data_IF_360031464804
#
_entry.id   IF_360031464804
#
_cell.length_a   1.000
_cell.length_b   1.000
_cell.length_c   1.000
_cell.angle_alpha   90.00
_cell.angle_beta   90.00
_cell.angle_gamma   90.00
#
_symmetry.space_group_name_H-M   'P 1'
#
loop_
_entity.id
_entity.type
_entity.pdbx_description
1 polymer ?
#
# COMPACT_ATOMS: atom_id res chain seq x y z
N UNK A 1 -1.48 -18.12 -6.93
CA UNK A 1 -2.62 -17.38 -6.72
C UNK A 1 -3.12 -18.41 -5.58
N UNK A 2 -4.26 -17.79 -4.45
CA UNK A 2 -4.55 -18.68 -3.29
C UNK A 2 -6.30 -19.02 -3.82
N UNK A 3 -6.68 -19.66 -3.47
CA UNK A 3 -7.97 -20.46 -3.94
C UNK A 3 -9.15 -19.65 -2.96
N UNK A 4 -10.17 -18.69 -3.61
CA UNK A 4 -10.93 -17.39 -3.09
C UNK A 4 -12.18 -18.96 -2.49
N UNK A 5 -12.64 -20.30 -2.88
CA UNK A 5 -13.11 -21.31 -2.46
C UNK A 5 -12.78 -21.73 -0.65
N UNK A 6 -11.26 -21.15 -0.78
CA UNK A 6 -10.61 -21.72 0.67
C UNK A 6 -11.57 -21.72 2.12
N UNK A 7 -11.73 -22.95 2.40
CA UNK A 7 -12.58 -22.67 3.20
C UNK A 7 -14.10 -23.24 3.93
N UNK A 8 -14.43 -23.08 2.03
CA UNK A 8 -15.88 -23.17 2.36
C UNK A 8 -16.27 -25.03 2.08
N UNK A 9 -17.02 -25.58 0.95
CA UNK A 9 -17.50 -26.95 1.19
C UNK A 9 -16.07 -27.52 0.55
N UNK A 10 -15.47 -28.23 2.09
CA UNK A 10 -14.20 -29.31 1.75
C UNK A 10 -12.74 -28.63 1.01
N UNK A 11 -11.58 -29.56 1.38
CA UNK A 11 -10.52 -28.66 1.40
C UNK A 11 -10.27 -28.26 -0.21
N UNK A 12 -9.07 -27.63 -0.27
CA UNK A 12 -8.09 -27.12 -1.75
C UNK A 12 -7.70 -28.64 -2.25
N UNK A 13 -8.03 -28.95 -3.60
CA UNK A 13 -7.96 -29.73 -4.17
C UNK A 13 -6.27 -29.79 -5.28
N UNK A 14 -5.85 -28.56 -5.08
CA UNK A 14 -4.95 -28.56 -6.50
C UNK A 14 -4.44 -26.62 -6.26
N UNK A 15 -3.84 -26.50 -6.74
CA UNK A 15 -3.46 -24.99 -7.04
C UNK A 15 -4.62 -23.98 -8.07
N UNK A 16 -5.01 -23.02 -7.48
CA UNK A 16 -5.92 -21.85 -8.11
C UNK A 16 -5.53 -21.30 -8.94
N UNK A 17 -5.08 -22.29 -10.26
CA UNK A 17 -5.01 -21.61 -11.83
C UNK A 17 -6.29 -21.58 -12.51
N UNK A 18 -7.38 -21.88 -12.26
CA UNK A 18 -8.47 -21.22 -12.77
C UNK A 18 -9.17 -20.07 -12.39
N UNK A 19 -9.37 -19.02 -13.28
CA UNK A 19 -10.39 -17.57 -12.91
C UNK A 19 -11.23 -17.82 -13.69
N UNK A 20 -12.03 -16.73 -12.52
CA UNK A 20 -13.53 -16.54 -12.78
C UNK A 20 -13.51 -15.85 -14.72
N UNK A 21 -14.39 -16.25 -15.12
CA UNK A 21 -14.45 -16.55 -16.72
C UNK A 21 -14.88 -14.84 -16.56
N UNK A 22 -16.04 -14.55 -15.89
CA UNK A 22 -16.53 -13.10 -16.18
C UNK A 22 -15.44 -12.05 -15.72
N UNK A 23 -15.09 -11.40 -14.15
CA UNK A 23 -14.10 -10.74 -13.83
C UNK A 23 -12.59 -11.13 -14.07
N UNK A 24 -11.73 -12.01 -14.50
CA UNK A 24 -10.84 -12.64 -14.36
C UNK A 24 -10.03 -12.33 -13.07
N UNK A 25 -10.61 -11.89 -12.25
CA UNK A 25 -9.48 -11.35 -11.11
C UNK A 25 -9.25 -11.97 -10.07
N UNK A 26 -10.63 -13.44 -9.92
CA UNK A 26 -10.70 -14.37 -8.87
C UNK A 26 -10.00 -15.65 -9.02
N UNK A 27 -9.03 -16.22 -8.33
CA UNK A 27 -8.96 -18.02 -8.96
C UNK A 27 -9.36 -18.84 -7.93
N UNK A 28 -9.39 -20.19 -8.53
CA UNK A 28 -9.91 -21.63 -7.76
C UNK A 28 -9.43 -22.59 -8.13
N UNK A 29 -9.43 -23.72 -7.19
CA UNK A 29 -8.96 -24.88 -7.53
C UNK A 29 -9.87 -25.82 -8.12
N UNK A 30 -10.85 -25.48 -8.52
CA UNK A 30 -11.77 -26.57 -8.34
C UNK A 30 -13.21 -25.73 -8.96
N UNK A 31 -14.13 -26.21 -9.76
CA UNK A 31 -15.21 -25.87 -10.61
C UNK A 31 -16.35 -25.51 -8.85
N UNK A 32 -16.15 -26.64 -8.39
CA UNK A 32 -17.19 -26.52 -7.18
C UNK A 32 -16.88 -25.19 -5.78
N UNK A 33 -15.52 -25.07 -5.81
CA UNK A 33 -14.89 -23.94 -4.83
C UNK A 33 -15.34 -22.80 -5.75
N UNK A 34 -15.45 -22.61 -7.31
CA UNK A 34 -16.08 -21.64 -7.78
C UNK A 34 -17.49 -21.55 -7.06
N UNK A 35 -18.16 -22.43 -7.47
CA UNK A 35 -19.68 -22.46 -7.43
C UNK A 35 -20.17 -21.97 -5.86
N UNK A 36 -19.36 -23.00 -4.77
CA UNK A 36 -19.65 -22.38 -3.54
C UNK A 36 -19.15 -20.93 -3.46
N UNK A 37 -18.25 -20.42 -3.60
CA UNK A 37 -18.25 -19.01 -3.74
C UNK A 37 -18.81 -18.03 -4.24
N UNK A 38 -19.56 -18.32 -5.23
CA UNK A 38 -20.41 -17.69 -6.06
C UNK A 38 -21.53 -16.27 -5.34
N UNK A 39 -22.26 -16.98 -4.27
CA UNK A 39 -22.70 -16.07 -3.56
C UNK A 39 -22.56 -14.58 -2.95
N UNK A 40 -21.28 -14.83 -2.81
CA UNK A 40 -20.12 -13.82 -2.05
C UNK A 40 -19.92 -13.06 -3.55
N UNK A 41 -19.20 -13.67 -4.79
CA UNK A 41 -18.28 -13.14 -5.28
C UNK A 41 -19.24 -12.45 -6.98
N UNK A 42 -20.63 -13.13 -6.51
CA UNK A 42 -21.38 -11.51 -7.44
C UNK A 42 -21.36 -10.52 -7.80
N UNK A 43 -21.75 -10.08 -6.44
CA UNK A 43 -21.85 -8.78 -6.46
C UNK A 43 -20.79 -8.26 -6.42
N UNK A 44 -19.66 -8.36 -6.33
CA UNK A 44 -18.16 -8.18 -6.76
C UNK A 44 -17.50 -8.54 -7.78
N UNK A 45 -18.14 -9.44 -8.96
CA UNK A 45 -17.50 -9.58 -10.22
C UNK A 45 -17.67 -8.55 -11.08
N UNK A 46 -18.50 -7.99 -11.48
CA UNK A 46 -18.45 -7.10 -12.47
C UNK A 46 -17.73 -5.23 -11.66
N UNK A 47 -17.52 -5.29 -10.49
CA UNK A 47 -16.43 -4.21 -10.22
C UNK A 47 -15.37 -4.79 -10.62
N UNK A 48 -15.12 -5.46 -10.11
CA UNK A 48 -13.77 -6.57 -10.13
C UNK A 48 -13.01 -6.65 -11.74
N UNK A 49 -13.97 -6.86 -12.74
CA UNK A 49 -14.06 -6.71 -14.43
C UNK A 49 -13.71 -5.61 -14.95
N UNK A 50 -13.98 -4.37 -14.37
CA UNK A 50 -14.09 -2.71 -14.79
C UNK A 50 -12.39 -2.35 -14.49
N UNK A 51 -12.49 -3.09 -12.70
CA UNK A 51 -10.84 -2.71 -12.52
C UNK A 51 -9.40 -3.97 -13.02
N UNK A 52 -9.97 -4.88 -13.79
CA UNK A 52 -8.95 -5.52 -14.84
C UNK A 52 -8.85 -4.94 -15.95
N UNK A 53 -9.70 -4.38 -16.37
CA UNK A 53 -9.77 -2.98 -17.64
C UNK A 53 -8.66 -2.30 -17.43
N UNK A 54 -8.10 -1.51 -15.99
CA UNK A 54 -7.47 -0.47 -16.02
C UNK A 54 -6.07 -1.17 -15.11
N UNK A 55 -5.78 -2.42 -15.42
CA UNK A 55 -4.14 -3.26 -14.97
C UNK A 55 -2.66 -2.79 -15.69
N UNK A 56 -3.23 -2.10 -16.82
CA UNK A 56 -2.00 -1.19 -17.89
C UNK A 56 -1.62 -0.15 -16.68
N UNK A 57 -2.76 0.94 -16.67
CA UNK A 57 -2.54 1.98 -16.15
C UNK A 57 -2.10 2.19 -14.02
N UNK A 58 -2.29 1.30 -13.96
CA UNK A 58 -2.19 0.42 -12.36
C UNK A 58 -0.56 0.59 -12.44
N UNK A 59 -0.12 -0.34 -13.26
CA UNK A 59 1.35 -0.58 -13.47
C UNK A 59 2.19 0.80 -14.48
N UNK A 60 1.67 1.53 -14.82
CA UNK A 60 2.29 3.18 -14.84
C UNK A 60 2.78 3.72 -13.66
N UNK A 61 4.25 3.87 -14.37
CA UNK A 61 5.42 4.65 -13.41
C UNK A 61 6.50 5.09 -14.49
N UNK A 62 7.00 6.44 -13.87
CA UNK A 62 8.04 6.69 -14.81
C UNK A 62 9.40 6.22 -14.44
N UNK A 63 9.51 5.55 -13.86
CA UNK A 63 10.89 5.06 -13.07
C UNK A 63 11.71 3.53 -14.35
N UNK A 64 13.28 3.66 -14.32
CA UNK A 64 13.36 3.04 -14.62
C UNK A 64 13.55 1.21 -14.45
N UNK A 65 12.88 1.17 -13.34
CA UNK A 65 13.05 -0.26 -12.65
C UNK A 65 11.42 -0.60 -12.33
N UNK A 66 10.74 -0.04 -13.31
CA UNK A 66 9.02 -0.08 -13.31
C UNK A 66 8.74 -1.39 -13.49
N UNK A 67 9.46 -2.20 -14.82
CA UNK A 67 8.98 -3.48 -15.51
C UNK A 67 9.63 -4.22 -14.11
N UNK A 68 11.02 -4.24 -13.61
CA UNK A 68 11.72 -5.53 -12.56
C UNK A 68 10.46 -5.46 -11.32
N UNK A 69 10.04 -3.50 -11.10
CA UNK A 69 9.34 -3.67 -9.87
C UNK A 69 7.32 -3.81 -9.56
N UNK A 70 7.04 -4.04 -11.27
CA UNK A 70 5.84 -4.15 -10.95
C UNK A 70 5.36 -5.76 -11.72
N UNK A 71 5.77 -5.97 -13.17
CA UNK A 71 5.41 -7.10 -13.68
C UNK A 71 5.76 -8.35 -13.44
N UNK A 72 7.56 -7.79 -12.75
CA UNK A 72 8.23 -9.42 -12.89
C UNK A 72 7.93 -9.77 -11.42
N UNK A 73 7.73 -9.00 -10.36
CA UNK A 73 7.62 -8.95 -9.04
C UNK A 73 6.10 -10.26 -9.19
N UNK A 74 5.35 -9.53 -9.55
CA UNK A 74 3.91 -9.98 -9.76
C UNK A 74 3.59 -11.18 -10.68
N UNK A 75 4.46 -11.69 -11.61
CA UNK A 75 5.02 -13.07 -11.86
C UNK A 75 5.79 -13.79 -11.63
N UNK A 76 6.28 -13.38 -10.09
CA UNK A 76 6.94 -13.98 -8.98
C UNK A 76 8.31 -14.54 -9.42
N UNK A 77 8.62 -13.88 -10.42
CA UNK A 77 10.65 -13.91 -10.92
C UNK A 77 11.15 -12.98 -10.54
N UNK A 78 10.72 -11.68 -10.07
CA UNK A 78 11.58 -11.01 -8.98
C UNK A 78 10.49 -11.05 -7.46
N UNK A 79 11.64 -10.64 -6.51
CA UNK A 79 10.74 -10.06 -5.12
C UNK A 79 11.37 -8.90 -4.31
N UNK A 80 10.80 -8.21 -3.54
CA UNK A 80 10.88 -7.05 -3.35
C UNK A 80 12.46 -7.37 -2.16
N UNK A 81 12.78 -8.79 -1.38
CA UNK A 81 14.51 -9.09 -1.36
C UNK A 81 15.23 -9.00 -2.07
N UNK A 82 14.87 -9.47 -3.44
CA UNK A 82 15.83 -9.54 -4.44
C UNK A 82 16.32 -8.12 -5.25
N UNK A 83 14.98 -7.36 -5.12
CA UNK A 83 14.96 -5.88 -5.51
C UNK A 83 15.55 -4.96 -4.80
N UNK A 84 15.57 -4.88 -3.76
CA UNK A 84 16.69 -4.12 -2.48
C UNK A 84 17.88 -4.76 -2.34
N UNK A 85 18.27 -6.17 -2.87
CA UNK A 85 19.57 -6.61 -2.20
C UNK A 85 20.15 -6.06 -3.23
N UNK A 86 19.74 -6.13 -5.34
CA UNK A 86 20.80 -5.51 -5.91
C UNK A 86 20.98 -4.18 -6.17
N UNK A 87 20.54 -3.44 -5.10
CA UNK A 87 20.39 -2.05 -4.89
C UNK A 87 21.46 -1.91 -3.66
N UNK A 88 22.05 -3.34 -2.72
CA UNK A 88 22.58 -2.88 -1.77
C UNK A 88 22.15 -2.23 -0.38
N UNK A 89 20.88 -2.43 -0.66
CA UNK A 89 19.82 -1.50 0.56
C UNK A 89 19.42 -2.60 1.27
N UNK A 90 19.10 -3.48 0.97
CA UNK A 90 18.05 -4.53 1.35
C UNK A 90 18.81 -5.02 3.29
N UNK A 91 18.15 -4.36 4.16
CA UNK A 91 18.15 -4.74 5.66
C UNK A 91 19.10 -3.70 6.16
N UNK A 92 19.04 -2.58 5.38
CA UNK A 92 19.98 -1.50 5.79
C UNK A 92 18.93 -0.33 6.30
N UNK A 93 19.47 0.60 6.93
CA UNK A 93 18.87 1.76 7.63
C UNK A 93 17.22 1.71 7.68
N UNK A 94 16.76 2.63 6.72
CA UNK A 94 15.28 2.65 7.06
C UNK A 94 14.68 1.68 5.77
N UNK A 95 15.20 0.79 4.95
CA UNK A 95 15.11 0.04 4.06
C UNK A 95 14.90 -1.50 4.77
N UNK A 96 14.86 -1.67 5.75
CA UNK A 96 14.77 -3.12 6.51
C UNK A 96 13.51 -3.16 6.92
N UNK A 97 12.19 -2.09 6.81
CA UNK A 97 11.23 -2.29 6.76
C UNK A 97 10.27 -2.69 5.87
N UNK A 98 11.09 -2.61 4.93
CA UNK A 98 10.33 -2.91 3.68
C UNK A 98 10.11 -4.43 3.39
N UNK A 99 10.70 -5.59 3.81
CA UNK A 99 10.31 -6.71 4.18
C UNK A 99 10.63 -7.34 5.80
N UNK A 100 9.67 -8.55 5.97
CA UNK A 100 10.14 -9.23 7.68
C UNK A 100 11.19 -9.97 7.39
N UNK A 101 11.79 -10.18 6.59
CA UNK A 101 12.44 -11.37 6.01
C UNK A 101 14.11 -11.71 7.05
N UNK A 102 14.08 -10.54 7.75
CA UNK A 102 15.17 -10.27 8.66
C UNK A 102 15.02 -10.70 9.79
N UNK A 103 13.68 -10.71 10.36
CA UNK A 103 13.38 -11.53 11.77
C UNK A 103 13.07 -13.24 11.35
N UNK A 104 13.35 -13.91 10.87
CA UNK A 104 13.45 -15.01 10.54
C UNK A 104 14.84 -15.69 10.35
N UNK A 105 15.75 -15.26 10.14
CA UNK A 105 17.03 -15.73 10.55
C UNK A 105 17.87 -15.24 12.09
N UNK A 106 16.72 -14.99 12.54
CA UNK A 106 17.39 -14.42 14.72
C UNK A 106 16.91 -15.96 14.99
N UNK A 107 15.80 -16.62 14.23
CA UNK A 107 15.62 -18.11 14.89
C UNK A 107 16.64 -19.02 14.98
N UNK A 108 17.38 -18.88 13.92
CA UNK A 108 18.16 -20.24 13.29
C UNK A 108 19.25 -20.06 13.95
N UNK A 109 20.04 -18.74 15.23
CA UNK A 109 21.50 -19.14 15.76
C UNK A 109 20.43 -19.14 17.10
N UNK A 110 20.55 -19.93 17.72
CA UNK A 110 20.38 -20.24 18.95
C UNK A 110 21.55 -20.85 19.74
N UNK A 111 23.08 -19.79 19.60
CA UNK A 111 23.86 -20.31 20.06
C UNK A 111 24.56 -18.76 20.37
N UNK A 112 24.47 -17.55 20.48
CA UNK A 112 25.44 -16.65 20.94
C UNK A 112 24.39 -15.75 22.25
N UNK A 113 24.59 -16.12 23.84
CA UNK A 113 23.85 -15.59 24.19
C UNK A 113 24.50 -14.15 24.43
N UNK A 114 23.21 -12.94 24.21
CA UNK A 114 23.37 -11.85 25.42
C UNK A 114 21.92 -10.93 24.44
N UNK A 115 20.66 -11.62 25.36
CA UNK A 115 19.43 -10.82 24.91
C UNK A 115 19.95 -9.65 26.08
N UNK A 116 20.49 -9.00 25.78
CA UNK A 116 20.67 -7.43 26.29
C UNK A 116 19.21 -6.87 25.47
N UNK A 117 18.15 -6.77 26.00
CA UNK A 117 17.28 -5.40 25.89
C UNK A 117 18.21 -4.33 25.66
N UNK A 118 17.73 -3.88 24.22
CA UNK A 118 18.41 -2.71 23.54
C UNK A 118 17.89 -1.62 24.47
N UNK A 119 18.77 -1.06 25.60
CA UNK A 119 18.27 0.16 25.87
C UNK A 119 18.35 1.19 24.94
N UNK A 120 17.72 2.48 24.91
CA UNK A 120 17.37 2.99 23.89
C UNK A 120 18.85 3.78 23.80
N UNK A 121 19.75 3.48 23.23
CA UNK A 121 20.76 4.29 23.05
C UNK A 121 21.05 5.46 21.64
N UNK A 122 20.84 6.35 22.14
CA UNK A 122 21.25 7.37 21.29
C UNK A 122 22.05 7.24 20.40
N UNK A 123 23.26 6.96 20.04
CA UNK A 123 24.52 6.20 19.17
C UNK A 123 24.00 5.66 18.35
N UNK A 124 22.76 4.96 18.23
CA UNK A 124 22.65 4.32 17.15
C UNK A 124 21.24 4.22 16.40
N UNK A 125 20.80 5.50 16.44
CA UNK A 125 19.79 6.28 15.61
C UNK A 125 20.41 6.54 14.48
N UNK A 126 21.35 7.61 14.73
CA UNK A 126 21.71 7.74 12.86
C UNK A 126 22.12 6.50 12.20
N UNK A 127 22.42 5.32 12.61
CA UNK A 127 22.71 4.05 11.22
C UNK A 127 21.21 3.72 10.98
N UNK A 128 19.89 3.73 11.55
CA UNK A 128 18.55 3.42 11.52
C UNK A 128 18.10 4.34 10.74
N UNK A 129 18.25 5.52 10.57
CA UNK A 129 17.45 6.34 9.96
C UNK A 129 18.39 7.16 8.77
N UNK A 130 19.17 6.30 8.30
CA UNK A 130 20.26 6.49 7.12
C UNK A 130 19.46 5.66 6.00
N UNK A 131 19.72 6.67 4.58
CA UNK A 131 19.44 6.22 3.67
C UNK A 131 19.92 5.38 3.29
N UNK A 132 21.24 4.94 2.88
CA UNK A 132 22.34 4.22 2.77
C UNK A 132 22.24 4.01 0.99
N UNK A 133 22.46 5.08 0.67
CA UNK A 133 22.37 5.76 -0.92
C UNK A 133 23.41 6.58 -0.92
N UNK A 134 24.40 6.86 -2.05
CA UNK A 134 24.91 7.81 -2.62
C UNK A 134 24.24 8.89 -2.64
N UNK A 135 25.04 9.99 -2.54
CA UNK A 135 23.98 11.72 -2.14
C UNK A 135 23.37 12.01 -3.71
N UNK A 136 23.54 11.30 -4.90
CA UNK A 136 23.09 11.89 -6.08
C UNK A 136 21.84 11.12 -5.58
N UNK A 137 21.47 9.98 -5.33
CA UNK A 137 19.92 9.19 -5.25
C UNK A 137 19.53 9.02 -4.20
N UNK A 138 19.98 10.23 -3.05
CA UNK A 138 19.13 10.83 -1.77
C UNK A 138 18.64 12.02 -1.50
N UNK A 139 17.25 12.36 -1.54
CA UNK A 139 16.62 13.84 -1.10
C UNK A 139 17.22 14.54 0.03
N UNK A 140 18.56 14.46 -0.33
CA UNK A 140 19.58 14.86 0.69
C UNK A 140 19.32 16.21 0.62
N UNK A 141 19.57 16.95 -0.18
CA UNK A 141 19.93 18.20 -0.48
C UNK A 141 18.40 18.69 -0.95
N UNK A 142 18.44 19.90 0.14
CA UNK A 142 17.05 20.77 -0.12
C UNK A 142 16.83 21.15 -1.75
N UNK A 143 15.30 21.13 -2.25
CA UNK A 143 15.02 21.63 -3.89
C UNK A 143 16.03 22.83 -3.97
N UNK A 144 16.32 23.07 -5.14
CA UNK A 144 16.81 24.14 -6.12
C UNK A 144 16.23 25.56 -5.57
N UNK A 145 14.65 24.88 -5.61
CA UNK A 145 13.96 26.44 -5.53
C UNK A 145 12.76 26.06 -4.63
N UNK A 146 11.98 27.08 -4.37
CA UNK A 146 10.62 26.61 -3.98
C UNK A 146 9.55 26.69 -5.09
N UNK A 147 9.06 25.36 -4.82
CA UNK A 147 8.22 24.63 -5.72
C UNK A 147 6.93 25.61 -6.01
N UNK A 148 6.53 26.51 -7.36
CA UNK A 148 5.46 27.37 -7.43
C UNK A 148 4.34 26.60 -7.70
N UNK A 149 4.31 25.53 -8.15
CA UNK A 149 3.25 24.72 -8.76
C UNK A 149 3.02 23.24 -7.93
N UNK A 150 1.71 23.18 -7.67
CA UNK A 150 1.48 21.52 -7.33
C UNK A 150 2.33 20.85 -7.69
N UNK A 151 2.51 19.08 -6.99
CA UNK A 151 3.04 18.25 -7.15
C UNK A 151 1.91 17.26 -7.66
N UNK A 152 2.18 17.05 -9.18
CA UNK A 152 0.93 16.37 -9.59
C UNK A 152 1.23 14.49 -10.14
N UNK A 153 2.55 14.06 -9.68
CA UNK A 153 2.98 13.28 -10.17
C UNK A 153 4.43 12.59 -9.50
N UNK A 154 5.01 11.38 -9.82
CA UNK A 154 6.56 10.79 -9.54
C UNK A 154 7.07 11.76 -9.88
N UNK A 155 7.11 11.87 -11.82
CA UNK A 155 8.01 12.62 -12.42
C UNK A 155 7.99 13.91 -12.02
N UNK A 156 7.04 14.63 -11.47
CA UNK A 156 7.52 16.01 -11.26
C UNK A 156 7.76 15.89 -9.46
N UNK A 157 7.74 15.00 -9.05
CA UNK A 157 8.70 15.07 -7.45
C UNK A 157 10.09 14.83 -7.90
N UNK A 158 10.40 13.79 -8.99
CA UNK A 158 12.11 13.55 -8.92
C UNK A 158 12.34 14.51 -9.74
N UNK A 159 12.20 15.37 -10.67
CA UNK A 159 12.31 16.65 -11.11
C UNK A 159 12.57 17.49 -10.36
N UNK A 160 11.73 17.66 -9.20
CA UNK A 160 12.35 19.03 -8.69
C UNK A 160 13.26 18.93 -7.56
N UNK A 161 13.17 17.25 -7.04
CA UNK A 161 14.71 17.44 -6.15
C UNK A 161 15.22 16.72 -7.36
N UNK A 162 15.63 16.86 -8.38
CA UNK A 162 16.82 16.63 -9.02
C UNK A 162 17.34 15.05 -9.02
N UNK A 163 16.50 14.29 -8.76
CA UNK A 163 16.51 12.68 -8.32
C UNK A 163 16.56 12.18 -9.65
N UNK A 164 17.81 10.94 -10.22
CA UNK A 164 17.41 10.07 -11.41
C UNK A 164 16.28 9.33 -11.13
N UNK A 165 15.28 8.90 -11.92
CA UNK A 165 14.30 7.78 -12.12
C UNK A 165 14.88 6.07 -11.81
N UNK A 166 16.20 6.23 -11.63
CA UNK A 166 16.26 4.68 -10.80
C UNK A 166 17.07 4.77 -9.77
N UNK A 167 16.88 5.88 -8.86
CA UNK A 167 16.71 6.31 -7.24
C UNK A 167 15.45 5.20 -7.00
N UNK A 168 15.80 4.42 -5.70
CA UNK A 168 14.30 3.30 -5.29
C UNK A 168 13.29 4.39 -4.09
N UNK A 169 14.20 5.42 -3.94
CA UNK A 169 13.01 6.44 -3.03
C UNK A 169 12.28 6.39 -3.02
N UNK A 170 11.62 6.36 -4.09
CA UNK A 170 10.08 6.21 -4.14
C UNK A 170 9.23 5.26 -2.89
N UNK A 171 10.36 4.17 -2.87
CA UNK A 171 9.55 2.97 -2.17
C UNK A 171 9.46 3.67 -0.56
N UNK A 172 10.30 4.87 -0.11
CA UNK A 172 10.32 5.30 1.15
C UNK A 172 9.33 6.68 1.57
N UNK A 173 9.59 7.28 0.01
CA UNK A 173 8.96 8.53 -0.27
C UNK A 173 7.24 8.55 -0.37
N UNK A 174 7.18 7.38 -0.63
CA UNK A 174 5.47 7.17 -0.97
C UNK A 174 4.08 7.70 0.46
N UNK A 175 5.07 7.30 1.82
CA UNK A 175 4.19 7.84 3.08
C UNK A 175 4.37 9.54 3.14
N UNK A 176 5.47 9.98 2.62
CA UNK A 176 5.43 11.46 3.03
C UNK A 176 4.75 12.29 1.99
N UNK A 177 4.48 11.33 0.48
CA UNK A 177 3.65 12.13 -0.49
C UNK A 177 2.63 11.59 -0.67
N UNK A 178 2.11 10.59 0.05
CA UNK A 178 0.70 10.09 0.49
C UNK A 178 0.44 11.66 1.36
N UNK A 179 0.68 11.76 2.25
CA UNK A 179 0.20 13.22 3.14
C UNK A 179 0.39 14.40 2.63
N UNK A 180 1.11 14.55 1.89
CA UNK A 180 0.71 15.65 1.10
C UNK A 180 -0.39 15.56 -0.11
N UNK A 181 -0.43 15.05 -0.58
CA UNK A 181 -1.55 14.57 -1.66
C UNK A 181 -3.30 14.71 -0.97
N UNK A 182 -2.84 13.86 0.15
CA UNK A 182 -3.98 13.97 1.00
C UNK A 182 -4.58 15.10 1.35
N UNK A 183 -3.56 16.04 1.80
CA UNK A 183 -3.86 17.19 2.01
C UNK A 183 -3.89 18.24 1.06
N UNK A 184 -3.47 18.08 -0.20
CA UNK A 184 -3.89 18.91 -1.43
C UNK A 184 -5.64 18.12 -1.65
N UNK A 185 -5.87 16.90 -2.09
CA UNK A 185 -7.48 17.30 -2.46
C UNK A 185 -8.21 17.05 -0.89
N UNK A 186 -8.21 17.00 0.12
CA UNK A 186 -8.26 17.31 1.36
C UNK A 186 -8.92 18.95 1.50
N UNK A 187 -8.30 19.74 1.22
CA UNK A 187 -8.47 21.35 0.93
C UNK A 187 -8.90 21.91 -0.71
N UNK A 188 -8.77 21.19 -1.42
CA UNK A 188 -8.88 21.77 -3.08
C UNK A 188 -10.13 22.08 -2.95
N UNK A 189 -10.34 23.64 -3.41
CA UNK A 189 -11.59 23.77 -3.19
C UNK A 189 -12.42 24.70 -2.37
N UNK A 190 -11.25 24.76 -0.80
CA UNK A 190 -11.88 25.61 0.32
C UNK A 190 -10.63 27.04 0.50
N UNK A 191 -11.36 28.28 -0.47
CA UNK A 191 -10.52 29.38 -0.37
C UNK A 191 -11.48 29.70 0.89
N UNK A 192 -10.39 30.40 2.27
CA UNK A 192 -11.31 31.04 3.63
C UNK A 192 -11.44 30.20 4.03
N UNK A 193 -11.68 28.84 4.33
CA UNK A 193 -11.18 28.21 6.06
C UNK A 193 -10.44 28.68 7.09
N UNK A 194 -10.73 29.00 7.98
CA UNK A 194 -9.54 28.87 9.38
C UNK A 194 -8.90 27.88 9.71
N UNK A 195 -7.55 27.53 9.54
CA UNK A 195 -6.94 26.50 9.06
C UNK A 195 -7.66 25.84 10.47
N UNK A 196 -8.24 24.62 10.52
CA UNK A 196 -8.37 23.36 11.54
C UNK A 196 -7.19 22.87 11.47
N UNK A 197 -6.05 23.34 12.98
CA UNK A 197 -4.43 22.82 13.49
C UNK A 197 -4.21 21.58 12.90
N UNK A 198 -5.16 20.47 12.24
CA UNK A 198 -5.25 19.06 12.17
C UNK A 198 -5.71 18.10 11.62
N UNK A 199 -4.45 17.60 10.70
CA UNK A 199 -5.27 17.00 9.53
C UNK A 199 -5.06 15.19 9.89
N UNK A 200 -6.14 14.66 10.04
CA UNK A 200 -5.83 13.26 10.36
C UNK A 200 -5.83 11.55 8.89
N UNK A 201 -4.70 11.45 8.80
CA UNK A 201 -4.64 10.05 7.71
C UNK A 201 -4.89 9.07 8.30
N UNK A 202 -5.47 8.01 7.76
CA UNK A 202 -5.98 6.74 8.56
C UNK A 202 -5.41 5.86 7.05
N UNK A 203 -4.65 4.79 7.66
CA UNK A 203 -4.13 3.85 7.05
C UNK A 203 -4.81 2.77 7.34
N UNK A 204 -5.71 2.26 6.41
CA UNK A 204 -6.31 1.41 6.39
C UNK A 204 -5.49 -0.10 5.54
N UNK A 205 -4.48 -0.83 6.24
CA UNK A 205 -3.65 -1.58 5.74
C UNK A 205 -3.74 -3.17 6.69
N UNK A 206 -3.26 -4.52 6.19
CA UNK A 206 -2.57 -5.16 6.82
C UNK A 206 -1.11 -4.96 7.23
N UNK A 207 -0.88 -4.75 8.68
CA UNK A 207 0.38 -5.21 8.94
C UNK A 207 0.39 -6.75 9.42
N UNK A 208 0.49 -7.21 9.11
CA UNK A 208 1.02 -8.96 9.22
C UNK A 208 -0.17 -9.55 9.97
N UNK A 209 -0.61 -10.51 8.82
CA UNK A 209 -1.59 -11.92 9.26
C UNK A 209 -1.79 -11.85 10.94
N UNK A 210 -2.81 -11.66 11.64
CA UNK A 210 -3.06 -12.24 12.95
C UNK A 210 -5.04 -11.35 12.43
N UNK A 211 -6.08 -12.17 12.54
CA UNK A 211 -7.33 -12.02 12.70
C UNK A 211 -8.32 -10.27 12.47
N UNK A 212 -8.31 -10.51 10.88
CA UNK A 212 -9.24 -9.49 10.62
C UNK A 212 -10.85 -9.06 11.09
N UNK A 213 -10.74 -9.83 12.08
CA UNK A 213 -12.88 -9.31 12.65
C UNK A 213 -12.31 -9.03 13.96
N UNK A 214 -11.32 -8.91 14.95
CA UNK A 214 -11.05 -7.78 15.61
C UNK A 214 -10.26 -6.87 15.42
N UNK A 215 -9.38 -6.74 14.86
CA UNK A 215 -8.55 -5.16 14.59
C UNK A 215 -9.29 -4.40 13.46
N UNK A 216 -9.92 -5.08 12.90
CA UNK A 216 -10.83 -4.22 11.42
C UNK A 216 -12.41 -3.68 12.52
N UNK A 217 -12.56 -4.40 13.28
CA UNK A 217 -13.74 -4.39 14.82
C UNK A 217 -13.13 -2.87 15.74
N UNK A 218 -11.86 -3.19 16.28
CA UNK A 218 -11.20 -1.49 17.05
C UNK A 218 -10.99 -0.64 16.03
N UNK A 219 -10.24 -0.80 14.58
CA UNK A 219 -10.29 -0.03 13.85
C UNK A 219 -11.40 1.13 13.70
N UNK A 220 -12.48 0.17 13.69
CA UNK A 220 -13.80 0.88 12.93
C UNK A 220 -14.03 1.63 14.26
N UNK A 221 -14.00 0.79 15.37
CA UNK A 221 -14.52 1.49 17.02
C UNK A 221 -13.58 2.78 17.04
N UNK A 222 -12.23 2.76 16.82
CA UNK A 222 -11.41 4.02 16.82
C UNK A 222 -12.21 5.05 15.84
N UNK A 223 -12.36 4.71 14.43
CA UNK A 223 -12.83 5.55 13.20
C UNK A 223 -13.76 6.05 13.59
N UNK A 224 -14.89 5.06 14.30
CA UNK A 224 -16.35 5.61 14.81
C UNK A 224 -16.30 6.97 16.10
N UNK A 225 -15.24 6.56 17.21
CA UNK A 225 -15.01 7.48 18.23
C UNK A 225 -14.34 8.87 17.83
N UNK A 226 -13.16 8.51 16.64
CA UNK A 226 -12.61 9.90 15.68
C UNK A 226 -13.30 10.70 14.53
N UNK A 227 -14.37 10.25 14.11
CA UNK A 227 -15.40 10.69 12.82
C UNK A 227 -16.72 11.49 13.94
N UNK A 228 -16.68 10.91 14.74
CA UNK A 228 -17.58 11.45 15.64
C UNK A 228 -17.80 12.61 16.15
N UNK A 229 -16.28 12.92 16.71
CA UNK A 229 -16.04 14.18 17.53
C UNK A 229 -15.75 15.26 16.50
N UNK A 230 -15.08 15.04 15.18
CA UNK A 230 -14.12 15.62 14.10
C UNK A 230 -15.04 15.89 13.26
N UNK A 231 -15.16 17.53 13.17
CA UNK A 231 -15.82 18.46 11.82
C UNK A 231 -14.13 18.65 10.61
N UNK A 232 -13.76 17.88 10.81
CA UNK A 232 -12.14 17.67 9.81
C UNK A 232 -12.20 17.00 8.85
N UNK A 233 -11.67 17.33 7.62
CA UNK A 233 -11.89 16.47 6.23
C UNK A 233 -10.44 15.19 6.83
N UNK A 234 -11.46 13.63 6.72
CA UNK A 234 -10.60 12.74 6.91
C UNK A 234 -10.32 12.17 5.76
N UNK A 235 -8.80 11.52 4.92
CA UNK A 235 -8.72 10.62 4.06
C UNK A 235 -7.72 9.69 4.31
N UNK A 236 -8.34 8.37 3.42
CA UNK A 236 -8.39 7.27 3.62
C UNK A 236 -7.40 6.56 2.47
N UNK A 237 -6.39 5.60 2.70
CA UNK A 237 -5.95 5.17 1.99
C UNK A 237 -6.06 3.48 2.06
N UNK A 238 -5.88 2.79 0.75
CA UNK A 238 -5.71 1.34 0.78
C UNK A 238 -4.94 0.91 -0.68
N UNK A 239 -4.51 0.18 -1.09
CA UNK A 239 -3.64 -1.16 -1.71
C UNK A 239 -4.56 -1.76 -2.95
N UNK A 240 -5.64 -1.41 -2.61
CA UNK A 240 -6.53 -1.37 -4.17
C UNK A 240 -8.03 -1.30 -4.07
N UNK A 241 -8.76 -1.06 -5.03
CA UNK A 241 -9.85 -0.32 -5.26
C UNK A 241 -11.31 -1.25 -4.70
N UNK A 242 -10.55 -2.46 -4.77
CA UNK A 242 -11.93 -3.23 -4.19
C UNK A 242 -11.87 -2.77 -2.79
N UNK A 243 -10.58 -2.72 -1.88
CA UNK A 243 -10.27 -2.80 -0.61
C UNK A 243 -11.36 -1.64 -0.30
N UNK A 244 -10.98 -0.12 -1.33
CA UNK A 244 -11.37 1.41 -0.73
C UNK A 244 -13.12 1.37 -0.75
N UNK A 245 -13.23 0.05 -1.90
CA UNK A 245 -14.95 0.73 -2.08
C UNK A 245 -15.25 -0.16 -0.81
N UNK A 246 -15.14 -1.35 -0.37
CA UNK A 246 -15.75 -2.06 1.27
C UNK A 246 -15.66 -1.22 2.28
N UNK A 247 -14.20 -0.15 2.21
CA UNK A 247 -14.38 0.58 3.20
C UNK A 247 -15.07 1.59 3.25
N UNK A 248 -15.26 2.20 2.19
CA UNK A 248 -16.00 3.35 1.75
C UNK A 248 -17.44 3.13 2.57
N UNK A 249 -18.02 1.59 1.93
CA UNK A 249 -19.33 1.37 2.31
C UNK A 249 -19.56 0.82 3.85
N UNK A 250 -18.71 0.93 4.61
CA UNK A 250 -18.68 0.44 6.06
C UNK A 250 -18.48 1.81 6.56
N UNK A 251 -17.77 2.50 6.43
CA UNK A 251 -17.90 3.90 6.52
C UNK A 251 -18.87 4.88 6.84
N UNK A 252 -19.71 4.74 5.22
CA UNK A 252 -21.26 5.05 4.71
C UNK A 252 -22.24 4.27 6.27
N UNK A 253 -22.40 2.88 6.49
CA UNK A 253 -23.15 2.38 6.78
C UNK A 253 -23.27 2.85 8.29
N UNK A 254 -21.59 3.03 8.70
CA UNK A 254 -21.47 3.55 9.93
C UNK A 254 -21.56 5.04 10.40
N UNK A 255 -21.30 5.91 9.84
CA UNK A 255 -21.14 7.04 9.97
C UNK A 255 -22.57 7.53 9.61
N UNK A 256 -23.40 7.36 8.41
CA UNK A 256 -24.52 8.04 7.49
C UNK A 256 -23.52 8.99 6.96
N UNK A 257 -22.51 9.37 6.56
CA UNK A 257 -21.93 10.51 5.89
C UNK A 257 -21.48 9.71 4.67
N UNK A 258 -21.64 10.63 3.48
CA UNK A 258 -21.64 10.18 1.86
C UNK A 258 -20.23 10.34 2.18
N UNK A 259 -18.94 9.62 1.14
CA UNK A 259 -17.61 9.91 0.47
C UNK A 259 -17.58 11.16 -0.27
N UNK A 260 -17.03 12.07 0.26
CA UNK A 260 -16.84 13.07 -0.64
C UNK A 260 -15.81 13.38 -1.49
N UNK A 261 -15.06 12.31 -1.05
CA UNK A 261 -13.36 12.42 -1.75
C UNK A 261 -13.35 11.38 -2.26
N UNK A 262 -13.81 11.05 -4.01
CA UNK A 262 -14.27 9.56 -4.59
C UNK A 262 -12.59 8.82 -4.25
N UNK A 263 -13.20 7.85 -4.66
CA UNK A 263 -11.87 6.33 -4.78
C UNK A 263 -11.18 6.57 -6.01
N UNK A 264 -9.88 7.32 -5.56
CA UNK A 264 -8.95 7.65 -6.83
C UNK A 264 -7.98 6.96 -6.65
N UNK A 265 -6.50 6.80 -7.99
CA UNK A 265 -5.58 6.65 -7.85
C UNK A 265 -4.53 7.39 -6.67
N UNK A 266 -3.64 7.32 -6.29
CA UNK A 266 -2.62 7.87 -5.93
C UNK A 266 -1.42 8.01 -6.55
N UNK A 267 -1.07 9.27 -7.46
CA UNK A 267 -0.37 9.49 -8.60
C UNK A 267 1.44 9.15 -7.14
N UNK A 268 1.23 9.06 -6.47
CA UNK A 268 2.60 8.67 -5.06
C UNK A 268 2.58 7.59 -4.67
N UNK A 269 1.34 6.67 -5.46
CA UNK A 269 1.45 4.91 -4.57
C UNK A 269 3.04 4.82 -4.79
N UNK A 270 3.22 3.61 -3.69
CA UNK A 270 4.88 3.08 -3.80
C UNK A 270 4.92 2.03 -5.25
N UNK A 271 5.90 2.56 -6.02
CA UNK A 271 6.43 1.17 -7.20
C UNK A 271 6.53 0.38 -7.05
N UNK A 272 6.27 -0.42 -5.74
CA UNK A 272 7.00 -2.23 -6.08
C UNK A 272 5.48 -2.93 -5.69
N UNK A 273 5.06 -3.85 -6.09
CA UNK A 273 3.82 -4.39 -6.18
C UNK A 273 3.80 -5.17 -4.87
N UNK A 274 2.64 -5.67 -4.68
CA UNK A 274 2.26 -6.61 -3.14
C UNK A 274 2.31 -7.55 -3.32
N UNK A 275 3.36 -8.60 -3.26
CA UNK A 275 3.51 -10.04 -3.25
C UNK A 275 2.68 -10.75 -2.84
N UNK A 276 2.13 -12.22 -2.87
CA UNK A 276 1.15 -12.85 -2.82
C UNK A 276 -0.10 -12.36 -3.01
N UNK A 277 -0.61 -11.22 -4.17
CA UNK A 277 -2.16 -10.76 -3.50
C UNK A 277 -2.78 -11.71 -3.86
N UNK A 278 -3.81 -12.04 -3.24
CA UNK A 278 -5.54 -13.09 -3.25
C UNK A 278 -6.10 -13.00 -4.47
N UNK A 279 -5.65 -11.11 -5.01
CA UNK A 279 -6.68 -10.97 -6.89
C UNK A 279 -5.29 -10.95 -7.55
N UNK A 280 -5.68 -11.65 -9.01
CA UNK A 280 -4.70 -10.81 -10.01
C UNK A 280 -5.06 -9.61 -10.72
N UNK A 281 -5.26 -8.92 -9.59
CA UNK A 281 -5.15 -7.44 -9.99
C UNK A 281 -3.82 -7.02 -9.15
N UNK A 282 -3.56 -6.30 -9.69
CA UNK A 282 -1.97 -5.71 -8.98
C UNK A 282 -2.64 -4.51 -7.85
N UNK A 283 -1.79 -4.97 -6.62
CA UNK A 283 -2.21 -4.06 -5.65
C UNK A 283 -0.54 -3.57 -5.55
N UNK A 284 -0.73 -2.17 -5.26
CA UNK A 284 0.50 -1.59 -4.42
C UNK A 284 0.00 -0.93 -3.35
N UNK A 285 1.18 -0.66 -2.34
CA UNK A 285 0.98 0.23 -1.05
C UNK A 285 0.65 1.77 -1.38
N UNK A 286 -0.53 1.93 -0.61
CA UNK A 286 -1.26 3.71 -0.84
C UNK A 286 -1.73 3.86 -2.39
N UNK A 287 -1.85 2.53 -2.48
CA UNK A 287 -2.38 2.62 -3.95
C UNK A 287 -3.70 3.53 -4.55
N UNK A 288 -4.47 3.62 -3.59
CA UNK A 288 -6.30 4.65 -3.54
C UNK A 288 -6.16 5.15 -2.67
N UNK A 289 -6.96 6.46 -2.92
CA UNK A 289 -7.62 7.11 -1.66
C UNK A 289 -9.10 7.30 -2.01
N UNK A 290 -9.17 7.94 -1.08
CA UNK A 290 -10.86 8.35 -0.86
C UNK A 290 -10.81 9.23 0.82
N UNK A 291 -12.33 9.83 1.04
CA UNK A 291 -12.34 10.66 2.01
C UNK A 291 -13.57 11.04 2.10
N UNK A 292 -13.65 11.40 3.58
CA UNK A 292 -15.19 11.91 3.84
C UNK A 292 -15.22 13.69 4.46
#
# INVERSE_FOLDING_TARGET
>A
MECAGRGSRGPCVAPATRRCGGCGAVAYCSVSHQLSHWDHHKQECERLEQQMKRVEALNEFPFTFSEEATLEVFEKRESRCSFLSKRGIHGLGMWKYECGCGDSLASADSTRSNKQFLAFDSANRSERESWNLPRELCPCSGPASLKSDALSNWKDYFEWRCLPLHSPVALLLHWPLLVYYATQIAFSGKSGVETTKQLFIHYLGKIHFLTLSLLLMLALQLIQELIKEMNIPAVFSDYCEEACHLAARCIHSVTGRPIRIPIQLNPFRQPLVVENSPLFIPCYPNCFLFGI
#
